data_IF_414234935998
#
_entry.id   IF_414234935998
#
_cell.length_a   1.000
_cell.length_b   1.000
_cell.length_c   1.000
_cell.angle_alpha   90.00
_cell.angle_beta   90.00
_cell.angle_gamma   90.00
#
_symmetry.space_group_name_H-M   'P 1'
#
loop_
_entity.id
_entity.type
_entity.pdbx_description
1 polymer ?
#
# COMPACT_ATOMS: atom_id res chain seq x y z
N UNK A 1 -18.79 -28.08 -18.13
CA UNK A 1 -18.40 -27.19 -18.71
C UNK A 1 -18.10 -25.78 -18.48
N UNK A 2 -19.81 -25.13 -17.78
CA UNK A 2 -19.90 -23.81 -17.57
C UNK A 2 -19.51 -23.10 -16.26
N UNK A 3 -19.32 -23.91 -15.26
CA UNK A 3 -18.38 -23.54 -13.79
C UNK A 3 -17.58 -23.11 -13.78
N UNK A 4 -16.70 -23.52 -14.96
CA UNK A 4 -14.69 -22.97 -14.87
C UNK A 4 -14.25 -21.43 -15.42
N UNK A 5 -15.69 -21.10 -16.13
CA UNK A 5 -15.37 -19.79 -17.15
C UNK A 5 -15.57 -18.33 -16.22
N UNK A 6 -16.57 -18.78 -15.00
CA UNK A 6 -16.78 -17.36 -13.80
C UNK A 6 -15.97 -17.05 -13.37
N UNK A 7 -14.83 -17.63 -12.63
CA UNK A 7 -13.63 -17.58 -12.16
C UNK A 7 -12.58 -17.15 -12.49
N UNK A 8 -12.34 -16.39 -14.20
CA UNK A 8 -11.03 -16.74 -14.61
C UNK A 8 -11.05 -15.10 -14.94
N UNK A 9 -12.25 -14.15 -15.00
CA UNK A 9 -12.14 -12.41 -15.21
C UNK A 9 -12.88 -11.37 -14.48
N UNK A 10 -12.47 -11.21 -13.07
CA UNK A 10 -13.03 -10.25 -12.22
C UNK A 10 -12.06 -9.29 -13.38
N UNK A 11 -12.78 -8.89 -13.87
CA UNK A 11 -12.09 -6.92 -14.44
C UNK A 11 -12.72 -6.39 -13.42
N UNK A 12 -12.21 -5.55 -13.53
CA UNK A 12 -12.72 -4.37 -12.25
C UNK A 12 -13.37 -2.99 -13.40
N UNK A 13 -14.60 -3.33 -13.73
CA UNK A 13 -15.51 -2.62 -14.86
C UNK A 13 -15.67 -1.67 -14.26
N UNK A 14 -15.82 -0.90 -12.66
CA UNK A 14 -16.11 0.68 -12.55
C UNK A 14 -16.13 0.91 -10.94
N UNK A 15 -15.28 1.70 -10.60
CA UNK A 15 -15.52 1.97 -9.35
C UNK A 15 -16.60 2.59 -8.82
N UNK A 16 -17.34 2.42 -7.48
CA UNK A 16 -18.49 3.27 -7.60
C UNK A 16 -18.58 4.59 -6.55
N UNK A 17 -18.75 5.96 -7.46
CA UNK A 17 -18.73 6.83 -7.16
C UNK A 17 -19.31 6.98 -5.43
N UNK A 18 -19.77 6.95 -4.52
CA UNK A 18 -20.45 6.57 -3.05
C UNK A 18 -20.63 7.92 -2.40
N UNK A 19 -21.04 9.47 -3.20
CA UNK A 19 -21.00 10.46 -2.07
C UNK A 19 -22.22 10.51 -1.06
N UNK A 20 -22.90 9.58 -1.00
CA UNK A 20 -24.21 9.10 -0.21
C UNK A 20 -23.48 8.12 0.96
N UNK A 21 -22.40 7.84 0.77
CA UNK A 21 -21.83 7.04 1.99
C UNK A 21 -21.17 7.64 2.73
N UNK A 22 -20.60 8.81 2.18
CA UNK A 22 -19.49 9.60 2.83
C UNK A 22 -20.26 10.61 3.49
N UNK A 23 -20.98 10.98 2.92
CA UNK A 23 -22.41 12.28 3.93
C UNK A 23 -23.05 11.45 5.07
N UNK A 24 -23.67 10.00 4.65
CA UNK A 24 -24.39 9.40 5.70
C UNK A 24 -22.97 8.74 6.96
N UNK A 25 -22.04 8.42 6.82
CA UNK A 25 -20.68 8.05 7.76
C UNK A 25 -20.56 9.39 8.48
N UNK A 26 -20.39 10.70 7.88
CA UNK A 26 -20.17 11.89 8.44
C UNK A 26 -21.59 12.51 9.87
N UNK A 27 -22.76 12.08 9.00
CA UNK A 27 -23.96 12.32 9.73
C UNK A 27 -24.16 11.26 11.13
N UNK A 28 -23.76 9.73 10.39
CA UNK A 28 -23.65 9.22 12.17
C UNK A 28 -22.72 9.57 12.86
N UNK A 29 -21.22 10.14 12.45
CA UNK A 29 -20.62 9.95 13.34
C UNK A 29 -20.78 11.31 13.80
N UNK A 30 -21.44 12.33 13.55
CA UNK A 30 -21.65 13.49 14.72
C UNK A 30 -23.11 12.93 15.48
N UNK A 31 -23.99 12.13 15.16
CA UNK A 31 -24.75 11.08 16.09
C UNK A 31 -24.40 10.65 17.14
N UNK A 32 -23.26 9.82 16.63
CA UNK A 32 -22.33 9.30 18.04
C UNK A 32 -21.92 9.66 18.75
N UNK A 33 -21.63 11.40 19.12
CA UNK A 33 -21.33 11.92 19.57
C UNK A 33 -22.76 12.35 21.22
N UNK A 34 -24.16 12.07 20.34
CA UNK A 34 -24.99 12.37 21.51
C UNK A 34 -25.07 11.04 21.91
N UNK A 35 -24.97 10.07 21.10
CA UNK A 35 -25.38 8.09 21.92
C UNK A 35 -24.22 7.62 22.94
N UNK A 36 -23.14 8.73 23.06
CA UNK A 36 -22.05 8.08 23.47
C UNK A 36 -22.50 7.30 24.89
N UNK A 37 -23.17 7.88 26.20
CA UNK A 37 -23.63 7.21 27.04
C UNK A 37 -24.02 5.81 27.62
N UNK A 38 -24.50 5.34 26.61
CA UNK A 38 -24.88 3.87 27.11
C UNK A 38 -24.56 2.90 25.55
N UNK A 39 -25.11 2.74 24.55
CA UNK A 39 -24.93 1.52 23.44
C UNK A 39 -23.68 1.88 22.97
N UNK A 40 -22.84 2.64 23.06
CA UNK A 40 -21.64 2.29 22.24
C UNK A 40 -19.95 1.56 23.22
N UNK A 41 -20.66 1.81 24.44
CA UNK A 41 -20.01 1.24 25.61
C UNK A 41 -19.89 -0.13 25.01
N UNK A 42 -20.99 -0.37 24.74
CA UNK A 42 -20.76 -2.61 25.08
C UNK A 42 -20.38 -2.77 23.62
N UNK A 43 -19.56 -1.86 23.10
CA UNK A 43 -18.44 -2.71 22.21
C UNK A 43 -16.99 -2.87 22.59
N UNK A 44 -16.51 -4.19 22.97
CA UNK A 44 -15.33 -4.03 23.28
C UNK A 44 -14.32 -4.07 22.74
N UNK A 45 -13.27 -3.21 23.00
CA UNK A 45 -12.26 -2.04 22.43
C UNK A 45 -11.55 -3.26 21.88
N UNK A 46 -11.47 -4.41 22.01
CA UNK A 46 -10.68 -6.00 20.97
C UNK A 46 -11.24 -5.85 19.75
N UNK A 47 -12.46 -5.84 19.69
CA UNK A 47 -13.38 -5.66 17.95
C UNK A 47 -12.82 -4.53 17.39
N UNK A 48 -12.18 -3.94 17.86
CA UNK A 48 -11.77 -2.26 17.13
C UNK A 48 -10.35 -2.63 16.35
N UNK A 49 -9.65 -3.34 17.82
CA UNK A 49 -8.46 -3.87 17.07
C UNK A 49 -8.29 -4.38 16.10
N UNK A 50 -9.20 -5.31 16.20
CA UNK A 50 -9.25 -6.28 15.24
C UNK A 50 -9.73 -6.02 13.85
N UNK A 51 -10.52 -5.06 13.84
CA UNK A 51 -10.78 -4.00 12.84
C UNK A 51 -9.64 -3.13 12.24
N UNK A 52 -9.38 -2.77 12.86
CA UNK A 52 -8.05 -2.26 12.18
C UNK A 52 -6.62 -2.68 11.80
N UNK A 53 -6.31 -3.71 12.44
CA UNK A 53 -5.55 -4.89 12.12
C UNK A 53 -6.01 -5.50 10.60
N UNK A 54 -7.37 -5.61 10.15
CA UNK A 54 -8.00 -6.01 9.52
C UNK A 54 -8.13 -5.46 7.82
N UNK A 55 -8.13 -3.58 8.66
CA UNK A 55 -7.88 -2.36 7.48
C UNK A 55 -6.31 -2.07 7.41
N UNK A 56 -5.52 -2.37 7.84
CA UNK A 56 -4.23 -2.73 7.76
C UNK A 56 -3.41 -3.85 6.76
N UNK A 57 -3.76 -5.09 7.21
CA UNK A 57 -3.77 -6.08 6.26
C UNK A 57 -4.08 -5.84 4.54
N UNK A 58 -5.41 -5.72 4.65
CA UNK A 58 -6.34 -5.11 3.68
C UNK A 58 -5.64 -4.29 2.50
N UNK A 59 -5.32 -3.13 3.46
CA UNK A 59 -4.68 -2.17 2.81
C UNK A 59 -3.14 -2.29 1.70
N UNK A 60 -2.39 -3.46 2.40
CA UNK A 60 -1.17 -3.94 1.72
C UNK A 60 -1.65 -4.57 0.32
N UNK A 61 -2.71 -4.68 0.35
CA UNK A 61 -3.37 -6.11 -0.43
C UNK A 61 -3.25 -4.84 -1.95
N UNK A 62 -2.46 -5.38 -2.81
CA UNK A 62 -2.99 -4.65 -4.36
C UNK A 62 -1.93 -3.65 -4.11
N UNK A 63 -0.70 -3.44 -3.17
CA UNK A 63 0.43 -2.95 -3.08
C UNK A 63 1.47 -3.40 -4.02
N UNK A 64 1.91 -2.57 -4.92
CA UNK A 64 2.90 -2.88 -5.66
C UNK A 64 4.47 -3.10 -5.34
N UNK A 65 4.49 -1.81 -4.39
CA UNK A 65 5.99 -1.96 -3.42
C UNK A 65 5.85 -3.30 -2.43
N UNK A 66 4.49 -3.83 -1.78
CA UNK A 66 4.51 -5.19 -1.04
C UNK A 66 4.76 -6.31 -2.20
N UNK A 67 3.77 -6.42 -2.97
CA UNK A 67 4.36 -7.53 -4.21
C UNK A 67 6.00 -7.20 -4.26
N UNK A 68 6.10 -7.02 -4.82
CA UNK A 68 8.11 -6.70 -5.07
C UNK A 68 8.47 -6.97 -3.47
N UNK A 69 8.28 -6.79 -2.33
CA UNK A 69 8.93 -7.15 -1.18
C UNK A 69 8.88 -8.64 -1.10
N UNK A 70 7.21 -9.27 -1.37
CA UNK A 70 6.83 -10.69 -1.39
C UNK A 70 7.49 -11.20 -1.89
N UNK A 71 8.25 -10.87 -3.41
CA UNK A 71 8.62 -11.68 -4.07
C UNK A 71 10.20 -11.45 -3.53
N UNK A 72 11.06 -11.17 -2.83
CA UNK A 72 12.22 -10.79 -2.18
C UNK A 72 12.41 -11.96 -1.24
N UNK A 73 11.00 -12.20 -0.88
CA UNK A 73 11.41 -13.39 0.49
C UNK A 73 10.60 -15.00 -0.24
N UNK A 74 10.06 -14.95 -1.34
CA UNK A 74 9.82 -16.19 -2.39
C UNK A 74 11.37 -16.85 -2.97
N UNK A 75 10.71 -18.40 -2.85
CA UNK A 75 12.00 -18.75 -3.55
C UNK A 75 11.67 -18.61 -5.60
N UNK A 76 12.52 -18.76 -6.42
CA UNK A 76 12.74 -18.03 -7.93
C UNK A 76 11.68 -19.49 -8.55
N UNK A 77 11.60 -20.58 -7.69
CA UNK A 77 10.77 -21.88 -8.40
C UNK A 77 9.35 -21.11 -8.53
N UNK A 78 8.75 -20.23 -7.70
CA UNK A 78 7.29 -20.07 -6.99
C UNK A 78 6.64 -18.83 -7.67
N UNK A 79 7.56 -18.58 -8.66
CA UNK A 79 7.42 -16.99 -9.41
C UNK A 79 6.42 -17.04 -10.31
N UNK A 80 5.23 -15.78 -10.06
CA UNK A 80 4.14 -15.96 -10.54
C UNK A 80 4.37 -15.52 -12.47
N UNK A 81 4.37 -15.87 -13.26
CA UNK A 81 4.45 -15.67 -14.34
C UNK A 81 4.06 -13.98 -14.99
N UNK A 82 4.53 -12.82 -14.54
CA UNK A 82 4.12 -11.85 -15.06
C UNK A 82 5.01 -11.02 -15.84
N UNK A 83 4.74 -9.74 -16.46
CA UNK A 83 5.05 -9.24 -17.40
C UNK A 83 6.36 -8.25 -17.00
N UNK A 84 6.36 -8.13 -15.75
CA UNK A 84 7.48 -7.06 -15.20
C UNK A 84 8.64 -8.10 -14.92
N UNK A 85 8.73 -9.45 -14.31
CA UNK A 85 9.93 -10.59 -14.45
C UNK A 85 10.46 -10.82 -15.61
N UNK A 86 9.62 -10.87 -16.62
CA UNK A 86 10.29 -11.46 -17.55
C UNK A 86 11.28 -10.59 -18.35
N UNK A 87 10.53 -9.16 -18.50
CA UNK A 87 11.56 -8.24 -18.61
C UNK A 87 12.79 -7.15 -18.65
N UNK A 88 12.41 -7.30 -17.01
CA UNK A 88 13.73 -6.79 -16.28
C UNK A 88 14.43 -7.94 -15.59
N UNK A 89 15.91 -7.84 -15.66
CA UNK A 89 16.80 -8.41 -14.60
C UNK A 89 16.85 -8.82 -13.37
N UNK A 90 16.48 -10.09 -12.34
CA UNK A 90 16.16 -9.77 -10.95
C UNK A 90 16.62 -9.11 -10.19
N UNK A 91 18.53 -9.23 -10.48
CA UNK A 91 19.32 -8.20 -9.74
C UNK A 91 18.48 -6.72 -9.41
N UNK A 92 18.47 -6.54 -10.44
CA UNK A 92 17.51 -4.79 -10.61
C UNK A 92 16.63 -4.56 -9.71
N UNK A 93 15.92 -5.46 -9.90
CA UNK A 93 14.18 -5.72 -9.13
C UNK A 93 14.89 -5.62 -7.44
N UNK A 94 15.72 -6.41 -7.18
CA UNK A 94 15.90 -6.18 -5.29
C UNK A 94 17.11 -5.33 -5.45
N UNK A 95 17.49 -4.18 -6.02
CA UNK A 95 18.12 -3.25 -6.11
C UNK A 95 17.14 -2.27 -6.00
N UNK A 96 16.27 -1.92 -6.11
CA UNK A 96 14.86 -1.46 -6.51
C UNK A 96 14.27 -1.47 -5.45
N UNK A 97 13.89 -2.60 -4.78
CA UNK A 97 13.07 -3.00 -4.19
C UNK A 97 13.95 -2.29 -2.60
N UNK A 98 15.04 -3.06 -2.61
CA UNK A 98 16.02 -2.87 -1.50
C UNK A 98 16.25 -1.06 -1.54
N UNK A 99 16.07 -0.23 -2.08
CA UNK A 99 16.27 0.69 -1.89
C UNK A 99 14.56 1.45 -1.68
N UNK A 100 13.91 1.14 -1.74
CA UNK A 100 12.51 1.55 -1.43
C UNK A 100 12.13 1.14 -0.49
N UNK A 101 12.66 -0.15 0.59
CA UNK A 101 12.62 -0.58 1.22
C UNK A 101 13.06 0.32 2.59
N UNK A 102 14.65 0.44 2.71
CA UNK A 102 15.45 1.53 3.20
C UNK A 102 14.44 2.61 3.36
N UNK A 103 13.85 3.52 2.16
CA UNK A 103 13.11 4.88 2.15
C UNK A 103 12.23 4.30 3.31
N UNK A 104 11.59 3.05 3.11
CA UNK A 104 10.34 3.23 3.88
C UNK A 104 10.53 3.38 5.69
N UNK A 105 11.89 2.42 5.81
CA UNK A 105 12.72 2.18 6.78
C UNK A 105 12.91 3.55 7.48
N UNK A 106 13.98 4.11 6.80
CA UNK A 106 13.48 5.65 7.54
C UNK A 106 12.94 6.57 7.87
N UNK A 107 11.93 6.66 6.78
CA UNK A 107 10.34 7.58 7.32
C UNK A 107 9.71 6.69 8.33
N UNK A 108 10.07 5.50 8.58
CA UNK A 108 9.12 4.41 9.77
C UNK A 108 9.58 5.16 10.78
N UNK A 109 10.96 5.34 11.16
CA UNK A 109 11.70 5.70 11.90
C UNK A 109 11.64 6.86 12.29
N UNK A 110 11.25 8.09 11.54
CA UNK A 110 11.30 9.05 12.04
C UNK A 110 9.59 9.39 12.50
N UNK A 111 8.49 8.46 11.91
CA UNK A 111 7.11 8.52 12.11
C UNK A 111 6.78 7.91 13.42
N UNK A 112 7.61 7.03 13.84
CA UNK A 112 7.30 6.63 15.38
C UNK A 112 8.42 6.99 16.59
N UNK A 113 9.08 7.77 16.12
CA UNK A 113 9.82 8.38 17.08
C UNK A 113 8.81 9.12 18.09
N UNK A 114 9.44 9.36 19.18
CA UNK A 114 8.35 9.85 20.66
C UNK A 114 8.45 11.15 20.78
N UNK A 115 9.22 11.92 19.59
CA UNK A 115 9.71 13.19 19.64
C UNK A 115 8.13 13.87 18.71
N UNK A 116 7.24 14.94 19.80
CA UNK A 116 6.33 15.50 18.20
C UNK A 116 6.50 16.22 17.58
N UNK A 117 8.58 16.93 17.59
CA UNK A 117 8.62 17.76 16.69
C UNK A 117 9.21 17.11 15.21
N UNK A 118 9.57 15.37 15.46
CA UNK A 118 10.04 14.86 14.15
C UNK A 118 8.49 14.67 13.59
N UNK A 119 7.59 14.49 14.37
CA UNK A 119 6.16 14.40 13.52
C UNK A 119 6.01 15.52 12.79
N UNK A 120 5.90 16.86 12.95
CA UNK A 120 5.62 18.30 12.31
C UNK A 120 7.06 18.01 10.67
N UNK A 121 7.82 17.42 10.97
CA UNK A 121 9.12 16.81 10.26
C UNK A 121 8.61 15.92 8.73
N UNK A 122 7.63 15.38 8.77
CA UNK A 122 7.30 14.00 7.90
C UNK A 122 6.64 14.74 6.69
N UNK A 123 5.96 15.70 6.58
CA UNK A 123 5.75 16.29 4.88
C UNK A 123 6.96 16.34 4.43
N UNK A 124 8.03 17.29 4.92
CA UNK A 124 9.10 17.62 4.40
C UNK A 124 9.82 16.59 3.97
N UNK A 125 10.00 15.30 4.92
CA UNK A 125 10.64 14.34 4.53
C UNK A 125 10.06 13.26 3.74
N UNK A 126 8.41 13.59 3.39
CA UNK A 126 7.80 13.08 1.92
C UNK A 126 8.22 13.74 1.20
N UNK A 127 8.51 14.87 1.05
CA UNK A 127 9.18 15.79 0.03
C UNK A 127 10.00 15.53 -0.51
N UNK A 128 11.18 14.97 0.52
CA UNK A 128 12.60 14.87 0.29
C UNK A 128 12.73 13.30 -0.66
N UNK A 129 11.63 12.59 -0.44
CA UNK A 129 11.35 11.25 -1.06
C UNK A 129 11.47 11.40 -2.69
N UNK A 130 10.60 12.73 -2.68
CA UNK A 130 10.35 12.73 -4.19
C UNK A 130 11.97 13.29 -5.11
N UNK A 131 12.68 14.00 -4.90
CA UNK A 131 13.86 14.06 -5.49
C UNK A 131 14.88 12.53 -5.43
N UNK A 132 15.10 12.59 -4.48
CA UNK A 132 15.65 11.17 -4.23
C UNK A 132 15.28 9.89 -5.53
N UNK A 133 14.10 9.72 -5.44
CA UNK A 133 13.09 8.71 -6.48
C UNK A 133 13.54 9.48 -7.90
N UNK A 134 13.43 10.73 -8.06
CA UNK A 134 13.49 11.28 -9.58
C UNK A 134 14.97 11.44 -9.99
N UNK A 135 16.12 11.89 -9.34
CA UNK A 135 17.44 12.12 -9.39
C UNK A 135 18.31 10.84 -8.68
N UNK A 136 18.15 10.11 -8.06
CA UNK A 136 19.12 8.66 -7.44
C UNK A 136 18.99 7.98 -8.17
N UNK A 137 17.59 7.23 -8.32
CA UNK A 137 17.13 6.15 -8.58
C UNK A 137 17.53 5.99 -10.19
N UNK A 138 17.51 6.53 -11.24
CA UNK A 138 17.34 6.78 -12.81
C UNK A 138 18.72 6.31 -12.62
N UNK A 139 20.07 7.13 -12.04
CA UNK A 139 21.32 7.27 -11.96
C UNK A 139 22.09 5.69 -11.69
N UNK A 140 21.21 4.88 -11.01
CA UNK A 140 21.52 3.95 -10.33
C UNK A 140 20.79 2.85 -11.13
N UNK A 141 19.78 3.46 -12.29
CA UNK A 141 18.78 2.04 -12.70
C UNK A 141 18.37 2.51 -13.93
N UNK A 142 19.03 1.94 -14.97
CA UNK A 142 18.65 2.30 -16.40
C UNK A 142 16.81 2.59 -16.66
N UNK A 143 16.75 3.63 -17.42
CA UNK A 143 15.13 4.69 -17.17
C UNK A 143 14.52 3.22 -18.20
N UNK A 144 15.02 2.55 -18.92
CA UNK A 144 13.76 1.14 -19.52
C UNK A 144 13.89 0.53 -18.57
N UNK A 145 14.72 0.10 -17.71
CA UNK A 145 14.22 -1.24 -16.55
C UNK A 145 13.12 -0.02 -15.40
N UNK A 146 13.22 0.82 -15.59
CA UNK A 146 12.22 1.77 -14.24
C UNK A 146 10.81 2.13 -15.17
N UNK A 147 10.96 1.92 -16.49
CA UNK A 147 9.91 2.09 -17.00
C UNK A 147 9.06 1.29 -17.44
N UNK A 148 9.67 -0.53 -17.07
CA UNK A 148 9.22 -1.22 -17.23
C UNK A 148 8.38 -1.02 -15.30
N UNK A 149 9.22 -1.56 -14.80
CA UNK A 149 8.62 -1.65 -13.40
C UNK A 149 7.60 -0.54 -12.70
N UNK A 150 7.57 0.49 -13.78
CA UNK A 150 6.50 1.53 -13.38
C UNK A 150 5.45 1.40 -14.46
N UNK A 151 5.40 0.93 -15.17
CA UNK A 151 4.30 0.44 -15.88
C UNK A 151 2.96 0.01 -15.43
N UNK A 152 1.69 0.44 -15.56
CA UNK A 152 0.66 -0.26 -14.50
C UNK A 152 0.30 -1.43 -15.53
N UNK A 153 -0.09 -2.79 -14.23
CA UNK A 153 -0.33 -3.97 -15.10
C UNK A 153 -1.66 -3.34 -16.31
N UNK A 154 -1.38 -4.18 -17.26
CA UNK A 154 -2.30 -4.58 -18.10
C UNK A 154 -2.48 -5.75 -18.09
#
# INVERSE_FOLDING_TARGET
MFNYLVFTVASIVKVRETRVTGLLSNILIGLSMFMLPYPLAYIPTAVLDGLFLYMAVTALNGNQMFERITLLFMEQAAYPPNHYIRRVPQRNIHKFTGLQVIQLLVMCSFGFAPYAYMKMMFPVLLLLLLPVRHKIVPRFIEAKYLAALDGQHQ
#
